data_IF_521521157246
#
_entry.id   IF_521521157246
#
_cell.length_a   1.000
_cell.length_b   1.000
_cell.length_c   1.000
_cell.angle_alpha   90.00
_cell.angle_beta   90.00
_cell.angle_gamma   90.00
#
_symmetry.space_group_name_H-M   'P 1'
#
loop_
_entity.id
_entity.type
_entity.pdbx_description
1 polymer ?
#
# COMPACT_ATOMS: atom_id res chain seq x y z
N UNK A 1 56.09 -25.63 -4.23
CA UNK A 1 54.95 -25.13 -2.65
C UNK A 1 54.15 -24.12 -2.43
N UNK A 2 53.22 -23.92 -3.33
CA UNK A 2 52.10 -23.86 -3.37
C UNK A 2 51.82 -23.12 -2.52
N UNK A 3 50.50 -22.00 -1.88
CA UNK A 3 50.30 -20.75 -1.21
C UNK A 3 50.97 -19.78 -1.47
N UNK A 4 49.49 -18.45 -2.10
CA UNK A 4 48.17 -18.84 -1.58
C UNK A 4 47.36 -18.24 -2.82
N UNK A 5 46.85 -18.42 -4.03
CA UNK A 5 46.00 -17.79 -4.95
C UNK A 5 44.25 -17.54 -3.87
N UNK A 6 44.43 -17.67 -2.62
CA UNK A 6 43.27 -17.64 -2.51
C UNK A 6 42.98 -15.76 -1.10
N UNK A 7 43.65 -15.09 -1.44
CA UNK A 7 43.14 -13.27 -1.23
C UNK A 7 42.20 -12.99 -1.87
N UNK A 8 42.14 -13.13 -3.21
CA UNK A 8 40.92 -12.29 -4.38
C UNK A 8 39.78 -12.95 -4.68
N UNK A 9 39.52 -14.10 -3.76
CA UNK A 9 38.57 -14.66 -3.89
C UNK A 9 37.29 -14.15 -3.12
N UNK A 10 37.69 -13.37 -2.11
CA UNK A 10 36.75 -13.05 -1.01
C UNK A 10 36.20 -12.17 -1.42
N UNK A 11 36.96 -10.68 -2.56
CA UNK A 11 36.21 -9.32 -2.34
C UNK A 11 35.40 -9.34 -3.88
N UNK A 12 34.94 -10.50 -4.31
CA UNK A 12 33.91 -10.37 -5.55
C UNK A 12 32.53 -11.05 -4.55
N UNK A 13 32.65 -11.41 -3.38
CA UNK A 13 31.30 -11.93 -2.69
C UNK A 13 30.24 -10.56 -2.00
N UNK A 14 30.94 -9.40 -1.99
CA UNK A 14 30.40 -8.19 -1.94
C UNK A 14 29.51 -7.12 -2.71
N UNK A 15 29.79 -7.93 -4.10
CA UNK A 15 29.50 -6.74 -5.12
C UNK A 15 27.79 -7.30 -5.51
N UNK A 16 27.16 -7.63 -5.16
CA UNK A 16 25.89 -8.49 -5.40
C UNK A 16 24.49 -7.63 -4.46
N UNK A 17 24.53 -7.18 -3.55
CA UNK A 17 23.45 -6.72 -3.19
C UNK A 17 23.20 -5.18 -3.94
N UNK A 18 22.61 -5.78 -5.18
CA UNK A 18 21.63 -4.78 -5.58
C UNK A 18 20.71 -4.32 -4.87
N UNK A 19 20.44 -3.04 -4.11
CA UNK A 19 19.92 -2.20 -3.62
C UNK A 19 18.53 -1.99 -3.93
N UNK A 20 17.92 -2.95 -4.25
CA UNK A 20 16.52 -2.33 -4.33
C UNK A 20 16.12 -1.29 -3.94
N UNK A 21 15.45 -0.53 -4.65
CA UNK A 21 15.71 0.46 -4.87
C UNK A 21 14.45 0.99 -4.27
N UNK A 22 14.02 1.09 -2.78
CA UNK A 22 12.70 1.05 -2.28
C UNK A 22 12.14 2.49 -3.20
N UNK A 23 10.99 1.67 -3.72
CA UNK A 23 10.04 3.02 -4.76
C UNK A 23 9.39 3.77 -3.99
N UNK A 24 9.63 5.18 -4.12
CA UNK A 24 9.25 6.16 -2.92
C UNK A 24 7.96 6.29 -2.81
N UNK A 25 7.93 5.94 -1.32
CA UNK A 25 6.70 5.82 -0.40
C UNK A 25 6.06 7.44 -0.90
N UNK A 26 4.49 6.84 -0.82
CA UNK A 26 3.33 7.56 -0.92
C UNK A 26 2.49 7.80 0.32
N UNK A 27 3.28 8.67 0.98
CA UNK A 27 2.99 8.95 2.80
C UNK A 27 1.93 9.80 2.74
N UNK A 28 1.89 10.81 2.02
CA UNK A 28 0.91 11.70 2.03
C UNK A 28 0.07 11.99 1.64
N UNK A 29 -1.10 12.87 1.70
CA UNK A 29 -2.11 13.28 0.56
C UNK A 29 -1.24 14.05 -0.22
N UNK A 30 -1.30 13.95 -1.93
CA UNK A 30 -0.59 14.18 -3.04
C UNK A 30 0.88 13.66 -3.35
N UNK A 31 1.12 12.76 -2.66
CA UNK A 31 2.43 12.11 -2.72
C UNK A 31 3.35 12.69 -1.55
N UNK A 32 4.72 12.60 -2.15
CA UNK A 32 6.06 13.10 -1.58
C UNK A 32 6.69 14.63 -2.05
N UNK A 33 6.35 14.79 -2.91
CA UNK A 33 5.85 16.35 -3.32
C UNK A 33 4.84 16.96 -3.43
N UNK A 34 4.02 16.84 -2.52
CA UNK A 34 2.37 17.26 -1.96
C UNK A 34 1.87 17.81 -3.46
N UNK A 35 2.01 17.59 -4.78
CA UNK A 35 1.43 17.85 -5.95
C UNK A 35 0.72 17.04 -6.65
N UNK A 36 0.20 15.98 -6.50
CA UNK A 36 -0.23 14.48 -6.89
C UNK A 36 0.14 14.16 -8.06
N UNK A 37 1.57 14.18 -8.24
CA UNK A 37 2.28 13.75 -9.74
C UNK A 37 2.74 12.73 -9.17
N UNK A 38 2.97 11.18 -9.51
CA UNK A 38 3.92 10.53 -9.55
C UNK A 38 5.21 11.08 -10.77
N UNK A 39 6.46 10.14 -10.92
CA UNK A 39 7.58 10.14 -11.63
C UNK A 39 7.64 9.33 -12.44
N UNK A 40 6.90 8.11 -12.33
CA UNK A 40 6.50 6.99 -13.30
C UNK A 40 6.44 6.45 -14.39
N UNK A 41 7.13 6.16 -15.18
CA UNK A 41 7.12 6.20 -16.55
C UNK A 41 7.10 4.79 -17.18
N UNK A 42 6.50 4.78 -18.25
CA UNK A 42 6.21 3.34 -19.33
C UNK A 42 4.62 2.73 -18.37
N UNK A 43 3.69 3.88 -17.94
CA UNK A 43 2.49 3.59 -17.11
C UNK A 43 1.50 2.86 -18.81
N UNK A 44 0.82 2.26 -18.43
CA UNK A 44 -0.45 1.64 -19.73
C UNK A 44 -1.28 2.98 -20.16
N UNK A 45 -1.32 3.31 -21.45
CA UNK A 45 -1.84 4.43 -21.69
C UNK A 45 -3.40 4.28 -21.60
N UNK A 46 -3.62 2.88 -21.46
CA UNK A 46 -5.41 2.33 -21.71
C UNK A 46 -5.22 1.63 -19.58
N UNK A 47 -6.29 1.06 -19.58
CA UNK A 47 -6.86 0.82 -18.37
C UNK A 47 -8.20 0.35 -18.08
N UNK A 48 -8.21 -1.05 -17.80
CA UNK A 48 -9.71 -1.86 -18.27
C UNK A 48 -9.88 -2.07 -16.45
N UNK A 49 -10.51 -1.29 -15.67
CA UNK A 49 -11.27 -1.65 -14.61
C UNK A 49 -12.10 -2.98 -14.22
N UNK A 50 -12.60 -3.36 -15.55
CA UNK A 50 -13.67 -4.83 -14.96
C UNK A 50 -12.55 -5.71 -14.90
N UNK A 51 -11.82 -5.78 -15.08
CA UNK A 51 -10.45 -7.06 -15.26
C UNK A 51 -10.91 -7.95 -16.00
N UNK A 52 -10.20 -9.22 -15.82
CA UNK A 52 -10.59 -10.10 -16.76
C UNK A 52 -8.89 -10.86 -17.51
N UNK A 53 -9.38 -12.05 -18.86
CA UNK A 53 -8.23 -12.16 -19.33
C UNK A 53 -7.63 -10.78 -20.41
N UNK A 54 -6.37 -10.89 -20.13
CA UNK A 54 -5.51 -9.88 -20.81
C UNK A 54 -5.85 -8.28 -20.46
N UNK A 55 -6.32 -8.26 -18.78
CA UNK A 55 -6.44 -7.14 -18.67
C UNK A 55 -5.60 -6.39 -17.75
N UNK A 56 -4.81 -5.30 -17.99
CA UNK A 56 -3.61 -4.96 -16.89
C UNK A 56 -4.21 -4.73 -15.52
N UNK A 57 -5.19 -4.99 -15.14
CA UNK A 57 -5.95 -4.90 -13.71
C UNK A 57 -4.92 -5.94 -12.88
N UNK A 58 -3.88 -5.24 -11.90
CA UNK A 58 -3.03 -6.40 -10.81
C UNK A 58 -4.25 -7.06 -10.29
N UNK A 59 -5.12 -6.17 -9.55
CA UNK A 59 -5.93 -7.03 -8.00
C UNK A 59 -6.63 -5.91 -8.09
N UNK A 60 -7.78 -6.37 -6.81
CA UNK A 60 -8.80 -5.51 -6.48
C UNK A 60 -9.23 -6.24 -4.82
N UNK A 61 -9.42 -5.30 -4.15
CA UNK A 61 -9.48 -5.83 -2.79
C UNK A 61 -11.02 -5.67 -2.43
N UNK A 62 -11.52 -6.22 -1.92
CA UNK A 62 -13.25 -6.00 -1.70
C UNK A 62 -12.98 -4.91 0.23
N UNK A 63 -12.01 -4.12 0.75
CA UNK A 63 -11.82 -3.99 2.18
C UNK A 63 -12.52 -2.51 2.18
N UNK A 64 -13.35 -1.87 1.15
CA UNK A 64 -14.10 -0.17 1.20
C UNK A 64 -13.06 0.29 1.13
N UNK A 65 -12.90 1.97 1.68
CA UNK A 65 -12.28 3.14 1.86
C UNK A 65 -13.13 4.25 2.25
N UNK A 66 -12.14 5.04 3.25
CA UNK A 66 -12.69 6.37 3.22
C UNK A 66 -11.81 7.28 3.51
N UNK A 67 -10.44 7.04 3.05
CA UNK A 67 -9.21 7.65 3.35
C UNK A 67 -8.88 7.87 1.64
N UNK A 68 -7.64 8.47 1.26
CA UNK A 68 -6.71 8.34 0.51
C UNK A 68 -5.60 7.43 1.20
N UNK A 69 -5.58 6.27 0.04
CA UNK A 69 -4.28 5.34 0.16
C UNK A 69 -3.25 5.75 0.40
N UNK A 70 -2.37 5.14 1.51
CA UNK A 70 -1.19 5.70 1.52
C UNK A 70 0.07 4.14 1.10
N UNK A 71 0.95 4.57 0.48
CA UNK A 71 1.65 3.28 -0.19
C UNK A 71 3.13 3.27 0.56
N UNK A 72 3.43 2.77 1.37
CA UNK A 72 4.58 2.38 2.45
C UNK A 72 5.43 1.08 2.68
N UNK A 73 6.82 1.40 2.33
CA UNK A 73 7.29 -0.24 2.47
C UNK A 73 6.69 -1.38 1.71
N UNK A 74 6.06 -0.94 0.65
CA UNK A 74 5.69 -1.81 0.10
C UNK A 74 4.23 -2.65 0.33
N UNK A 75 3.40 -1.52 1.13
CA UNK A 75 2.36 -2.11 1.60
C UNK A 75 1.26 -0.59 1.71
N UNK A 76 0.02 -0.89 1.51
CA UNK A 76 -1.25 -0.13 1.55
C UNK A 76 -1.41 0.14 2.72
N UNK A 77 -1.86 1.18 2.88
CA UNK A 77 -2.65 1.47 4.12
C UNK A 77 -4.21 2.18 4.17
N UNK A 78 -5.21 2.26 4.68
CA UNK A 78 -6.19 2.62 4.45
C UNK A 78 -7.24 2.52 5.43
N UNK A 79 -7.86 3.48 6.03
CA UNK A 79 -8.88 3.76 6.87
C UNK A 79 -10.25 3.31 6.14
N UNK A 80 -11.03 2.38 6.62
CA UNK A 80 -12.63 1.72 6.11
C UNK A 80 -13.51 1.71 7.44
N UNK A 81 -14.97 1.80 6.98
CA UNK A 81 -15.47 1.16 8.01
C UNK A 81 -15.68 -0.46 8.13
N UNK A 82 -15.82 -0.64 9.45
CA UNK A 82 -16.05 -2.28 9.70
C UNK A 82 -17.55 -2.32 10.64
N UNK A 83 -18.49 -3.23 10.14
CA UNK A 83 -19.73 -3.80 10.57
C UNK A 83 -20.62 -2.81 9.30
N UNK A 84 -20.19 -2.08 8.50
CA UNK A 84 -21.03 -0.74 8.28
C UNK A 84 -22.44 -1.14 7.65
N UNK A 85 -23.05 -2.53 8.43
CA UNK A 85 -24.16 -2.72 7.63
C UNK A 85 -24.92 -3.06 8.91
N UNK A 86 -24.37 -2.67 10.03
CA UNK A 86 -24.74 -2.79 11.23
C UNK A 86 -24.64 -1.80 12.52
N UNK A 87 -25.18 -0.36 12.28
CA UNK A 87 -25.54 0.91 13.11
C UNK A 87 -24.73 0.65 14.16
N UNK A 88 -25.19 -0.23 15.15
CA UNK A 88 -24.87 -0.16 16.78
C UNK A 88 -23.31 -1.20 17.02
N UNK A 89 -23.23 -1.32 16.11
CA UNK A 89 -21.30 -2.24 15.92
C UNK A 89 -20.77 -1.86 15.05
N UNK A 90 -20.94 -0.76 14.48
CA UNK A 90 -20.53 0.27 13.23
C UNK A 90 -18.51 0.67 14.00
N UNK A 91 -17.89 0.44 13.35
CA UNK A 91 -16.72 0.81 13.63
C UNK A 91 -15.83 1.08 12.64
N UNK A 92 -14.38 2.50 13.04
CA UNK A 92 -13.44 1.89 11.76
C UNK A 92 -12.78 0.81 11.78
N UNK A 93 -11.63 1.12 10.95
CA UNK A 93 -10.40 0.01 11.01
C UNK A 93 -9.07 0.33 10.11
N UNK A 94 -8.32 0.21 10.35
CA UNK A 94 -7.21 0.45 9.29
C UNK A 94 -6.85 -0.41 8.77
N UNK A 95 -6.76 -1.03 7.43
CA UNK A 95 -6.17 -1.90 6.52
C UNK A 95 -5.18 -1.84 6.61
N UNK A 96 -4.32 -2.68 6.50
CA UNK A 96 -3.11 -3.13 5.73
C UNK A 96 -3.07 -3.85 4.45
N UNK A 97 -2.77 -3.59 3.19
CA UNK A 97 -2.44 -4.62 1.88
C UNK A 97 -1.18 -5.10 1.86
N UNK A 98 -0.48 -5.71 1.23
CA UNK A 98 0.46 -5.96 0.31
C UNK A 98 0.20 -5.19 -1.14
N UNK A 99 1.12 -4.89 -1.54
CA UNK A 99 1.14 -3.05 -2.59
C UNK A 99 0.71 -4.47 -3.65
N UNK A 100 1.84 -5.60 -3.96
CA UNK A 100 1.71 -6.04 -5.12
C UNK A 100 0.60 -7.33 -5.67
N UNK A 101 -0.04 -7.95 -4.28
CA UNK A 101 -0.87 -8.90 -4.54
C UNK A 101 -2.18 -8.34 -4.35
N UNK A 102 -2.67 -7.04 -3.46
CA UNK A 102 -3.62 -6.68 -2.95
C UNK A 102 -4.43 -7.63 -1.42
N UNK A 103 -3.39 -8.67 -0.88
CA UNK A 103 -3.59 -9.84 -0.11
C UNK A 103 -3.55 -8.56 1.19
N UNK A 104 -5.05 -8.83 2.31
CA UNK A 104 -4.66 -8.28 3.56
C UNK A 104 -3.83 -8.82 4.01
N UNK A 105 -3.18 -8.24 4.87
CA UNK A 105 -1.95 -8.63 5.51
C UNK A 105 -2.29 -8.50 7.15
N UNK A 106 -2.93 -7.16 7.28
CA UNK A 106 -3.88 -7.46 8.95
C UNK A 106 -4.67 -6.24 8.62
N UNK A 107 -5.89 -6.44 9.45
CA UNK A 107 -6.97 -5.28 10.44
C UNK A 107 -6.61 -4.97 11.26
N UNK A 108 -7.19 -3.77 11.55
CA UNK A 108 -7.09 -3.49 13.00
C UNK A 108 -8.42 -2.12 12.96
N UNK A 109 -9.65 -2.86 13.80
CA UNK A 109 -10.21 -2.52 13.95
C UNK A 109 -10.75 -1.75 15.44
N UNK A 110 -11.62 -0.53 15.51
CA UNK A 110 -11.54 0.31 16.71
C UNK A 110 -12.86 0.70 16.66
N UNK A 111 -13.56 0.83 18.02
CA UNK A 111 -14.53 1.99 18.20
C UNK A 111 -14.48 3.39 18.02
N UNK A 112 -15.43 4.03 17.39
CA UNK A 112 -15.67 5.41 17.11
C UNK A 112 -17.12 6.19 18.41
N UNK A 113 -16.49 6.41 19.05
CA UNK A 113 -17.26 6.86 20.20
C UNK A 113 -18.00 8.14 19.22
N UNK A 114 -19.22 7.92 18.93
CA UNK A 114 -20.31 8.86 18.54
C UNK A 114 -20.38 10.25 19.05
N UNK A 115 -19.70 11.40 18.79
CA UNK A 115 -20.64 12.49 19.25
C UNK A 115 -21.90 12.52 18.86
N UNK A 116 -22.60 13.40 19.13
CA UNK A 116 -24.21 13.71 19.19
C UNK A 116 -24.51 13.63 17.76
N UNK A 117 -22.79 14.19 16.93
CA UNK A 117 -22.86 14.47 15.17
C UNK A 117 -23.53 12.60 14.63
N UNK A 118 -24.09 12.80 13.92
CA UNK A 118 -24.60 11.63 13.25
C UNK A 118 -23.52 11.19 12.76
N UNK A 119 -23.89 9.82 11.48
CA UNK A 119 -22.12 9.60 11.08
C UNK A 119 -21.94 9.89 9.76
N UNK A 120 -23.16 10.31 9.05
CA UNK A 120 -23.19 10.56 8.07
C UNK A 120 -22.67 12.27 8.12
N UNK A 121 -22.79 12.94 9.25
CA UNK A 121 -22.09 14.52 9.40
C UNK A 121 -20.64 14.36 9.76
N UNK A 122 -20.18 13.42 10.17
CA UNK A 122 -18.82 13.29 10.66
C UNK A 122 -17.90 13.50 9.70
N UNK A 123 -18.07 14.67 9.18
CA UNK A 123 -17.43 15.58 8.09
C UNK A 123 -15.34 15.44 8.29
N UNK A 124 -15.00 14.64 7.12
CA UNK A 124 -13.70 14.60 6.63
C UNK A 124 -12.33 15.55 7.45
N UNK A 125 -12.32 14.90 8.40
CA UNK A 125 -11.17 15.56 9.09
C UNK A 125 -9.79 14.93 8.88
#
# INVERSE_FOLDING_TARGET
MKQSMLVWSTLSLLLGASLAQAEPNWTYCRGPSFNSTSVETNLPDEWDPKGGEGSNLVWRAEVGSRSTPVLMNDRVYLLSTDNAEEPTKTREKVVCLNADTGEVVWEYAFNVYLSDVPVERLGWS
#
